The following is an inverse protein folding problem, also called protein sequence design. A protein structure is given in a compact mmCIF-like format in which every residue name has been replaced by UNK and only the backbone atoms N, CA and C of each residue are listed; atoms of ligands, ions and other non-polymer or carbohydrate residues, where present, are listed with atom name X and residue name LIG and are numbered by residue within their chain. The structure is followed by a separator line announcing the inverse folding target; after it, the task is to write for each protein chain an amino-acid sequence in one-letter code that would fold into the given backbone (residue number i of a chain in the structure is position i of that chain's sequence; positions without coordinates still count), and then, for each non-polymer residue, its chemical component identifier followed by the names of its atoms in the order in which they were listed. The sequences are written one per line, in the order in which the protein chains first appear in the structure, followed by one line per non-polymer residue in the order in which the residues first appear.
data_IF_379187606843
#
_entry.id   IF_379187606843
#
_cell.length_a   1.000
_cell.length_b   1.000
_cell.length_c   1.000
_cell.angle_alpha   90.00
_cell.angle_beta   90.00
_cell.angle_gamma   90.00
#
_symmetry.space_group_name_H-M   'P 1'
#
loop_
_entity.id
_entity.type
_entity.pdbx_description
1 polymer ?
#
# COMPACT_ATOMS: atom_id res chain seq x y z
N UNK A 1 -12.74 -71.25 -19.49
CA UNK A 1 -13.29 -70.05 -20.19
C UNK A 1 -12.54 -68.79 -19.22
N UNK A 2 -11.38 -68.29 -19.43
CA UNK A 2 -10.92 -67.07 -18.37
C UNK A 2 -11.34 -65.67 -18.70
N UNK A 3 -12.28 -65.26 -18.07
CA UNK A 3 -12.20 -63.58 -18.17
C UNK A 3 -10.93 -63.14 -17.76
N UNK A 4 -10.50 -62.09 -18.20
CA UNK A 4 -9.48 -61.07 -17.61
C UNK A 4 -10.14 -59.60 -17.33
N UNK A 5 -10.31 -59.54 -16.44
CA UNK A 5 -11.07 -57.93 -16.04
C UNK A 5 -9.99 -56.98 -15.92
N UNK A 6 -10.21 -56.17 -16.55
CA UNK A 6 -9.57 -54.59 -16.70
C UNK A 6 -9.50 -53.94 -15.66
N UNK A 7 -8.76 -53.94 -14.68
CA UNK A 7 -8.69 -52.26 -14.00
C UNK A 7 -8.45 -50.60 -14.37
N UNK A 8 -9.60 -50.25 -14.62
CA UNK A 8 -9.34 -48.78 -15.09
C UNK A 8 -8.71 -48.18 -13.91
N UNK A 9 -7.86 -47.07 -13.63
CA UNK A 9 -6.87 -46.61 -12.83
C UNK A 9 -7.27 -45.49 -13.26
N UNK A 10 -8.18 -44.61 -12.35
CA UNK A 10 -8.64 -43.42 -12.76
C UNK A 10 -7.58 -42.50 -11.80
N UNK A 11 -6.91 -41.64 -12.16
CA UNK A 11 -5.42 -40.54 -11.83
C UNK A 11 -6.74 -39.77 -11.52
N UNK A 12 -6.85 -38.98 -10.01
CA UNK A 12 -7.50 -37.78 -9.93
C UNK A 12 -6.11 -36.57 -10.11
N UNK A 13 -6.00 -36.02 -11.09
CA UNK A 13 -5.29 -35.17 -11.30
C UNK A 13 -6.20 -34.24 -10.24
N UNK A 14 -5.37 -33.49 -9.09
CA UNK A 14 -5.51 -32.49 -8.17
C UNK A 14 -5.50 -31.17 -8.96
N UNK A 15 -6.18 -30.07 -9.59
CA UNK A 15 -5.97 -29.28 -9.59
C UNK A 15 -5.67 -28.04 -8.60
N UNK A 16 -4.81 -27.96 -8.31
CA UNK A 16 -4.62 -27.04 -7.38
C UNK A 16 -5.29 -25.29 -7.42
N UNK A 17 -6.22 -24.51 -6.79
CA UNK A 17 -6.62 -23.67 -7.27
C UNK A 17 -5.47 -22.37 -7.42
N UNK A 18 -5.46 -22.30 -8.65
CA UNK A 18 -4.69 -21.16 -8.83
C UNK A 18 -5.12 -19.83 -7.84
N UNK A 19 -4.07 -19.51 -6.97
CA UNK A 19 -4.65 -18.01 -6.58
C UNK A 19 -4.92 -17.11 -7.25
N UNK A 20 -5.60 -16.19 -7.61
CA UNK A 20 -5.29 -15.29 -8.28
C UNK A 20 -4.50 -14.00 -7.57
N UNK A 21 -3.62 -13.78 -8.69
CA UNK A 21 -2.40 -12.89 -8.12
C UNK A 21 -3.09 -11.76 -7.79
N UNK A 22 -4.15 -11.16 -6.83
CA UNK A 22 -4.71 -9.93 -6.86
C UNK A 22 -4.01 -8.92 -6.80
N UNK A 23 -4.42 -8.09 -7.96
CA UNK A 23 -3.73 -6.54 -7.94
C UNK A 23 -3.65 -6.02 -6.24
N UNK A 24 -2.51 -5.08 -5.67
CA UNK A 24 -2.12 -4.59 -4.56
C UNK A 24 -2.69 -3.67 -4.45
N UNK A 25 -3.04 -2.47 -5.49
CA UNK A 25 -3.40 -1.26 -5.68
C UNK A 25 -4.26 -1.21 -6.85
N UNK A 26 -5.57 -1.10 -7.10
CA UNK A 26 -5.83 -0.88 -8.41
C UNK A 26 -5.19 -2.09 -9.65
N UNK A 27 -4.78 -1.83 -10.49
CA UNK A 27 -3.77 -2.34 -11.53
C UNK A 27 -2.58 -3.11 -11.18
N UNK A 28 -1.61 -1.92 -10.40
CA UNK A 28 -0.35 -2.36 -9.64
C UNK A 28 -0.36 -3.89 -8.72
N UNK A 29 0.90 -4.47 -8.93
CA UNK A 29 0.85 -5.43 -8.33
C UNK A 29 2.40 -5.45 -8.10
N UNK A 30 3.15 -5.45 -6.95
CA UNK A 30 4.53 -5.63 -6.76
C UNK A 30 4.85 -6.55 -6.80
N UNK A 31 6.07 -6.83 -8.00
CA UNK A 31 6.67 -7.61 -8.60
C UNK A 31 6.45 -7.32 -10.44
N UNK A 32 6.02 -6.57 -10.75
CA UNK A 32 5.47 -6.09 -12.39
C UNK A 32 6.97 -5.54 -12.77
N UNK A 33 7.26 -5.02 -13.99
CA UNK A 33 7.79 -4.78 -14.52
C UNK A 33 7.39 -3.40 -14.49
N UNK A 34 8.19 -2.26 -14.64
CA UNK A 34 7.83 -0.93 -15.38
C UNK A 34 7.47 -0.94 -16.29
N UNK A 35 7.73 -1.52 -17.18
CA UNK A 35 7.13 -1.71 -19.07
C UNK A 35 5.69 -2.06 -19.11
N UNK A 36 5.09 -2.71 -17.56
CA UNK A 36 3.62 -3.38 -17.74
C UNK A 36 2.96 -2.24 -16.73
N UNK A 37 3.29 -1.10 -15.94
CA UNK A 37 3.03 -0.28 -14.86
C UNK A 37 1.91 0.50 -16.07
N UNK A 38 0.83 0.68 -15.42
CA UNK A 38 -0.79 1.33 -16.46
C UNK A 38 0.29 2.57 -16.77
N UNK A 39 -0.04 3.42 -17.73
CA UNK A 39 0.04 4.59 -18.48
C UNK A 39 -1.24 5.61 -18.19
N UNK A 40 -2.58 5.27 -18.70
CA UNK A 40 -3.50 6.18 -18.48
C UNK A 40 -3.93 5.31 -17.31
N UNK A 41 -4.76 6.71 -17.14
CA UNK A 41 -5.32 6.87 -15.69
C UNK A 41 -4.65 7.81 -14.46
N UNK A 42 -3.27 7.65 -14.92
CA UNK A 42 -2.10 8.34 -13.59
C UNK A 42 -1.18 9.40 -13.93
N UNK A 43 -1.42 9.95 -13.52
CA UNK A 43 -0.59 11.60 -13.56
C UNK A 43 0.53 11.66 -12.16
N UNK A 44 1.23 12.94 -12.27
CA UNK A 44 1.99 13.75 -11.95
C UNK A 44 3.08 13.10 -11.13
N UNK A 45 3.41 11.66 -12.19
CA UNK A 45 5.20 11.38 -12.00
C UNK A 45 6.13 12.59 -11.29
N UNK A 46 6.67 12.11 -10.31
CA UNK A 46 7.79 12.81 -9.24
C UNK A 46 8.26 12.29 -8.49
N UNK A 47 10.07 12.54 -8.39
CA UNK A 47 10.59 11.81 -7.37
C UNK A 47 9.71 12.62 -5.96
N UNK A 48 10.20 11.57 -4.88
CA UNK A 48 10.04 11.82 -3.65
C UNK A 48 10.77 12.13 -2.78
N UNK A 49 10.53 13.57 -2.57
CA UNK A 49 11.76 14.53 -2.10
C UNK A 49 12.19 15.66 -2.45
N UNK A 50 11.84 15.32 -3.95
CA UNK A 50 11.83 16.56 -4.90
C UNK A 50 10.58 16.49 -5.93
N UNK A 51 9.84 17.23 -5.37
CA UNK A 51 8.37 17.34 -6.55
C UNK A 51 8.37 17.82 -7.61
N UNK A 52 9.57 18.96 -8.18
CA UNK A 52 9.63 19.70 -8.69
C UNK A 52 10.41 18.88 -10.09
N UNK A 53 10.80 17.66 -10.12
CA UNK A 53 11.66 16.92 -10.74
C UNK A 53 10.00 15.91 -11.65
N UNK A 54 9.70 16.30 -12.06
CA UNK A 54 8.59 15.60 -12.76
C UNK A 54 9.18 14.51 -13.76
N UNK A 55 8.60 13.37 -13.61
CA UNK A 55 8.80 12.35 -14.92
C UNK A 55 7.73 12.27 -16.01
N UNK A 56 8.24 11.84 -16.92
CA UNK A 56 7.24 12.35 -17.95
C UNK A 56 6.43 10.39 -18.08
N UNK A 57 7.02 9.79 -17.51
CA UNK A 57 6.82 8.09 -17.52
C UNK A 57 7.43 6.88 -16.53
N UNK A 58 6.82 6.02 -16.79
CA UNK A 58 7.21 5.00 -15.52
C UNK A 58 9.18 4.73 -16.15
N UNK A 59 9.72 4.49 -17.34
CA UNK A 59 10.79 4.14 -17.38
C UNK A 59 11.93 5.20 -17.03
N UNK A 60 11.44 6.46 -16.63
CA UNK A 60 12.09 7.55 -16.27
C UNK A 60 12.85 7.61 -14.53
N UNK A 61 12.06 6.50 -13.85
CA UNK A 61 12.21 6.20 -12.48
C UNK A 61 14.00 6.56 -11.90
N UNK A 62 15.25 5.85 -12.67
CA UNK A 62 16.46 6.48 -12.42
C UNK A 62 16.73 8.09 -12.27
N UNK A 63 15.68 8.93 -12.83
CA UNK A 63 16.09 10.08 -12.47
C UNK A 63 16.18 10.69 -11.08
N UNK A 64 15.14 10.03 -10.43
CA UNK A 64 14.96 9.79 -9.09
C UNK A 64 16.10 9.25 -8.24
N UNK A 65 16.47 9.79 -7.27
CA UNK A 65 17.80 9.11 -6.37
C UNK A 65 17.35 8.21 -5.74
N UNK A 66 18.35 7.22 -5.80
CA UNK A 66 18.20 6.07 -4.96
C UNK A 66 18.02 6.26 -3.44
N UNK A 67 17.03 5.71 -2.76
CA UNK A 67 16.63 5.82 -1.26
C UNK A 67 17.97 4.63 -0.50
N UNK A 68 18.07 4.78 1.01
CA UNK A 68 18.82 3.82 1.68
C UNK A 68 18.65 2.90 1.38
N UNK A 69 16.98 1.94 0.53
CA UNK A 69 16.70 0.53 0.36
C UNK A 69 17.30 0.10 -1.11
N UNK A 70 18.51 1.08 -1.96
CA UNK A 70 18.14 0.96 -3.25
C UNK A 70 17.85 1.10 -4.22
N UNK A 71 16.53 1.61 -3.45
CA UNK A 71 15.20 1.46 -4.78
C UNK A 71 14.47 2.95 -4.79
N UNK A 72 14.20 3.60 -6.16
CA UNK A 72 13.91 5.16 -6.66
C UNK A 72 12.31 4.91 -6.29
N UNK A 73 12.36 5.98 -5.58
CA UNK A 73 11.00 6.71 -4.92
C UNK A 73 9.73 6.95 -5.97
N UNK A 74 8.90 6.89 -6.55
CA UNK A 74 8.32 7.69 -7.70
C UNK A 74 6.70 7.95 -6.78
N UNK A 75 6.68 9.27 -6.46
CA UNK A 75 5.06 9.70 -6.62
C UNK A 75 4.49 9.59 -7.69
N UNK A 76 2.79 9.45 -7.78
CA UNK A 76 2.00 9.39 -8.76
C UNK A 76 0.46 9.84 -7.99
N UNK A 77 -0.12 10.07 -9.19
CA UNK A 77 -1.30 10.19 -8.54
C UNK A 77 -2.35 9.74 -9.38
N UNK A 78 -3.81 9.52 -8.92
CA UNK A 78 -4.83 8.68 -9.91
C UNK A 78 -5.40 10.04 -11.03
N UNK A 79 -5.26 10.15 -12.32
CA UNK A 79 -6.35 10.91 -12.93
C UNK A 79 -7.86 10.63 -12.76
N UNK A 80 -8.25 11.55 -11.94
CA UNK A 80 -9.64 10.98 -11.56
C UNK A 80 -10.26 12.08 -11.88
N UNK A 81 -9.69 13.06 -13.62
CA UNK A 81 -10.91 13.61 -14.26
C UNK A 81 -11.17 12.78 -14.96
N UNK A 82 -10.66 11.44 -15.46
CA UNK A 82 -11.57 10.28 -16.09
C UNK A 82 -12.76 9.78 -15.42
N UNK A 83 -12.55 10.09 -14.18
CA UNK A 83 -13.77 8.92 -13.40
C UNK A 83 -14.78 9.65 -13.29
N UNK A 84 -16.41 9.09 -13.98
CA UNK A 84 -17.05 10.23 -13.86
C UNK A 84 -17.81 9.96 -12.38
N UNK A 85 -17.36 9.26 -11.96
CA UNK A 85 -18.27 9.34 -10.31
C UNK A 85 -17.44 10.36 -9.41
N UNK A 86 -16.02 10.78 -9.73
CA UNK A 86 -15.80 12.06 -8.91
C UNK A 86 -16.02 13.05 -9.53
N UNK A 87 -16.86 13.31 -10.59
CA UNK A 87 -17.39 14.31 -11.35
C UNK A 87 -18.59 15.02 -10.77
N UNK A 88 -19.01 13.88 -10.24
CA UNK A 88 -20.39 13.85 -9.24
C UNK A 88 -20.19 14.71 -8.29
N UNK A 89 -19.58 14.21 -7.07
CA UNK A 89 -18.97 14.85 -5.82
C UNK A 89 -18.74 16.38 -5.90
N UNK A 90 -18.22 16.98 -6.97
CA UNK A 90 -17.81 18.70 -7.33
C UNK A 90 -16.30 19.18 -6.29
N UNK A 91 -16.06 18.42 -5.26
CA UNK A 91 -15.39 18.50 -4.13
C UNK A 91 -14.39 17.33 -4.36
N UNK A 92 -13.32 17.18 -5.12
CA UNK A 92 -12.89 16.52 -5.10
C UNK A 92 -11.34 16.64 -4.70
N UNK A 93 -10.76 16.15 -3.67
CA UNK A 93 -9.41 16.54 -3.30
C UNK A 93 -8.45 15.41 -3.26
N UNK A 94 -7.89 15.49 -4.27
CA UNK A 94 -6.71 14.53 -4.61
C UNK A 94 -6.83 13.58 -4.48
N UNK A 95 -6.40 12.62 -5.09
CA UNK A 95 -6.10 10.65 -5.22
C UNK A 95 -6.79 10.04 -3.46
N UNK A 96 -7.64 9.23 -4.01
CA UNK A 96 -7.90 8.48 -2.49
C UNK A 96 -8.55 7.08 -2.85
N UNK A 97 -7.98 6.49 -1.73
CA UNK A 97 -8.16 5.36 -1.41
C UNK A 97 -8.76 5.00 -0.24
N UNK A 98 -9.98 3.81 -0.40
CA UNK A 98 -10.64 3.40 0.20
C UNK A 98 -12.07 5.13 1.09
N UNK A 99 -11.86 5.89 0.23
CA UNK A 99 -12.48 7.26 0.57
C UNK A 99 -11.57 7.94 1.23
N UNK A 100 -10.46 7.46 1.23
CA UNK A 100 -9.38 8.78 2.42
C UNK A 100 -8.28 9.49 1.01
N UNK A 101 -8.45 10.49 1.17
CA UNK A 101 -7.42 11.65 0.96
C UNK A 101 -6.15 10.65 0.84
N UNK A 102 -4.82 10.29 0.02
CA UNK A 102 -3.63 10.05 0.10
C UNK A 102 -2.46 9.99 -0.73
N UNK A 103 -1.40 10.16 -0.20
CA UNK A 103 -0.41 10.15 -1.16
C UNK A 103 0.57 8.96 -1.75
N UNK A 104 0.55 8.43 -3.16
CA UNK A 104 0.85 6.97 -3.35
C UNK A 104 2.42 7.35 -3.60
N UNK A 105 3.21 5.91 -3.54
CA UNK A 105 4.72 6.21 -3.74
C UNK A 105 4.71 4.71 -3.99
N UNK A 106 5.47 4.16 -5.49
CA UNK A 106 6.11 2.98 -6.44
C UNK A 106 7.43 3.72 -5.74
N UNK A 107 7.94 2.10 -5.55
CA UNK A 107 9.35 1.83 -4.95
C UNK A 107 9.97 0.66 -6.00
N UNK A 108 10.61 1.31 -7.09
CA UNK A 108 10.87 0.66 -8.09
C UNK A 108 12.78 0.39 -8.16
N UNK A 109 12.70 -0.66 -8.29
CA UNK A 109 14.72 -1.30 -7.80
C UNK A 109 15.49 -0.79 -9.38
N UNK A 110 16.29 -0.99 -9.40
CA UNK A 110 17.44 -0.72 -10.66
C UNK A 110 16.98 -1.74 -11.59
N UNK A 111 16.65 -2.93 -11.32
CA UNK A 111 16.00 -4.04 -11.96
C UNK A 111 14.87 -3.44 -13.20
N UNK A 112 14.18 -2.69 -12.50
CA UNK A 112 13.06 -2.22 -13.39
C UNK A 112 11.33 -2.50 -12.66
N UNK A 113 11.90 -3.45 -11.90
CA UNK A 113 10.59 -3.80 -11.56
C UNK A 113 9.79 -3.29 -9.79
N UNK A 114 8.81 -3.41 -10.12
CA UNK A 114 8.09 -2.76 -8.71
C UNK A 114 8.56 -3.66 -7.12
N UNK A 115 9.30 -3.39 -5.99
CA UNK A 115 9.43 -3.69 -5.09
C UNK A 115 8.71 -3.24 -3.98
N UNK A 116 8.16 -2.22 -4.39
CA UNK A 116 6.74 -1.98 -3.15
C UNK A 116 6.03 -0.69 -3.41
N UNK A 117 5.26 -0.85 -2.58
CA UNK A 117 3.92 0.55 -2.96
C UNK A 117 4.21 1.06 -1.54
N UNK A 118 4.04 2.60 -1.41
CA UNK A 118 3.36 3.14 -0.19
C UNK A 118 2.22 4.32 -0.12
N UNK A 119 0.86 4.17 0.58
CA UNK A 119 -0.02 4.33 0.42
C UNK A 119 -0.11 4.96 2.11
N UNK A 120 -0.14 6.69 2.38
CA UNK A 120 0.05 7.43 2.59
C UNK A 120 -1.07 8.21 3.28
N UNK A 121 -1.87 8.26 4.37
CA UNK A 121 -3.09 8.96 3.96
C UNK A 121 -2.31 10.84 3.80
N UNK A 122 -3.05 11.27 3.62
CA UNK A 122 -2.94 13.16 3.02
C UNK A 122 -2.47 13.95 4.29
N UNK A 123 -1.43 14.51 4.82
CA UNK A 123 -1.00 15.29 5.66
C UNK A 123 -2.20 16.79 5.70
N UNK A 124 -2.14 16.90 4.17
CA UNK A 124 -2.93 18.47 3.79
C UNK A 124 -4.37 18.27 3.26
N UNK A 125 -4.66 17.26 3.72
CA UNK A 125 -6.34 17.30 3.43
C UNK A 125 -6.57 18.14 4.57
N UNK A 126 -7.88 18.36 4.09
CA UNK A 126 -8.75 19.06 5.32
C UNK A 126 -9.18 18.59 6.45
N UNK A 127 -9.09 19.25 7.31
CA UNK A 127 -9.23 18.76 8.65
C UNK A 127 -10.17 17.98 8.71
N UNK A 128 -11.56 17.84 8.39
CA UNK A 128 -12.44 16.77 8.62
C UNK A 128 -12.41 15.29 8.40
N UNK A 129 -11.31 15.51 7.26
CA UNK A 129 -10.59 14.34 6.46
C UNK A 129 -9.34 13.82 7.28
N UNK A 130 -8.51 14.32 7.64
CA UNK A 130 -7.33 14.03 8.16
C UNK A 130 -7.74 13.55 9.66
N UNK A 131 -9.36 14.32 10.38
CA UNK A 131 -9.66 13.47 11.52
C UNK A 131 -9.78 12.08 11.70
N UNK A 132 -10.14 11.69 10.46
CA UNK A 132 -10.12 10.10 9.66
C UNK A 132 -8.92 9.20 9.65
N UNK A 133 -8.18 9.90 9.23
CA UNK A 133 -6.96 9.19 8.81
C UNK A 133 -6.50 7.85 9.75
N UNK A 134 -6.55 7.70 10.51
CA UNK A 134 -6.15 6.64 11.20
C UNK A 134 -7.57 5.74 11.04
N UNK A 135 -8.52 5.54 10.33
CA UNK A 135 -9.45 4.26 9.96
C UNK A 135 -9.15 4.03 8.79
N UNK A 136 -8.31 4.62 8.04
CA UNK A 136 -7.76 3.72 7.04
C UNK A 136 -7.18 2.60 7.43
N UNK A 137 -6.62 2.53 8.09
CA UNK A 137 -5.95 1.03 8.95
C UNK A 137 -6.62 0.14 8.91
N UNK A 138 -7.86 0.58 9.31
CA UNK A 138 -8.88 -0.77 9.58
C UNK A 138 -9.12 -1.35 8.11
N UNK A 139 -9.98 -0.33 7.13
CA UNK A 139 -10.03 -0.44 5.71
C UNK A 139 -8.84 -1.42 5.13
N UNK A 140 -7.31 -1.25 5.71
CA UNK A 140 -6.42 -1.78 5.34
C UNK A 140 -6.51 -3.51 5.59
N UNK A 141 -6.55 -3.52 7.30
CA UNK A 141 -6.91 -5.09 7.76
C UNK A 141 -8.20 -5.81 6.76
N UNK A 142 -9.14 -4.94 6.51
CA UNK A 142 -10.48 -5.43 5.98
C UNK A 142 -9.93 -6.03 4.65
N UNK A 143 -9.25 -5.29 3.90
CA UNK A 143 -8.59 -5.24 2.49
C UNK A 143 -7.72 -7.23 2.37
N UNK A 144 -6.82 -6.68 3.43
CA UNK A 144 -5.55 -7.28 3.38
C UNK A 144 -6.18 -9.04 4.22
N UNK A 145 -7.31 -9.11 4.60
CA UNK A 145 -7.54 -10.16 6.08
C UNK A 145 -7.58 -9.68 6.96
N UNK A 146 -8.48 -9.84 8.34
CA UNK A 146 -8.50 -9.23 9.58
C UNK A 146 -7.21 -10.13 10.41
N UNK A 147 -6.87 -11.22 9.99
CA UNK A 147 -6.31 -12.36 10.55
C UNK A 147 -4.63 -12.49 10.11
N UNK A 148 -3.65 -12.66 10.95
CA UNK A 148 -2.64 -12.58 10.88
C UNK A 148 -1.55 -11.20 11.05
N UNK A 149 -2.32 -10.26 11.48
CA UNK A 149 -1.05 -9.20 11.87
C UNK A 149 -1.14 -8.98 13.23
N UNK A 150 0.32 -9.09 13.56
CA UNK A 150 1.03 -8.89 14.23
C UNK A 150 1.15 -7.18 14.91
N UNK A 151 0.44 -6.67 15.61
CA UNK A 151 0.72 -5.26 16.06
C UNK A 151 1.05 -4.69 17.07
N UNK A 152 1.79 -3.83 17.65
CA UNK A 152 2.80 -3.54 18.73
C UNK A 152 2.45 -1.60 18.94
N UNK A 153 1.13 -1.43 20.02
CA UNK A 153 1.04 -0.51 20.34
C UNK A 153 2.47 1.09 21.78
N UNK A 154 2.18 1.73 21.26
CA UNK A 154 2.88 2.23 22.03
C UNK A 154 2.39 3.03 22.86
N UNK A 155 2.69 3.31 24.49
CA UNK A 155 1.77 4.18 25.63
C UNK A 155 2.26 5.27 24.92
N UNK A 156 1.66 6.22 25.30
CA UNK A 156 1.75 8.20 25.28
C UNK A 156 3.04 8.38 25.91
N UNK A 157 3.86 9.18 25.23
CA UNK A 157 4.95 9.83 25.56
C UNK A 157 4.57 10.91 26.43
N UNK A 158 5.52 11.29 27.32
CA UNK A 158 4.93 12.49 28.40
C UNK A 158 4.49 14.02 27.83
N UNK A 159 4.67 14.15 26.50
CA UNK A 159 4.28 15.59 25.95
C UNK A 159 3.28 14.69 24.50
N UNK A 160 2.56 13.68 24.72
CA UNK A 160 1.74 13.34 24.04
C UNK A 160 0.28 13.22 24.56
N UNK A 161 -0.80 13.68 23.90
CA UNK A 161 -2.11 13.40 24.38
C UNK A 161 -2.64 13.07 23.47
N UNK A 162 -4.46 12.20 24.14
CA UNK A 162 -5.51 12.08 23.15
C UNK A 162 -6.05 12.94 22.22
N UNK A 163 -6.39 12.91 21.20
CA UNK A 163 -7.74 13.37 20.38
C UNK A 163 -8.88 13.33 20.13
N UNK A 164 -9.56 13.49 21.54
CA UNK A 164 -11.32 13.51 21.58
C UNK A 164 -11.45 12.23 22.17
N UNK A 165 -10.25 11.96 23.24
CA UNK A 165 -10.22 10.88 24.28
C UNK A 165 -9.79 9.48 23.32
N UNK A 166 -9.53 9.50 22.22
CA UNK A 166 -8.52 8.56 21.50
C UNK A 166 -7.00 8.83 21.39
N UNK A 167 -5.85 7.45 21.86
CA UNK A 167 -4.73 8.14 21.38
C UNK A 167 -4.43 6.68 20.46
N UNK A 168 -3.59 6.65 19.52
CA UNK A 168 -3.27 5.42 18.61
C UNK A 168 -1.48 5.98 18.29
N UNK A 169 -1.03 5.02 18.70
CA UNK A 169 0.08 4.71 18.19
C UNK A 169 0.40 3.85 17.95
N UNK A 170 0.89 3.02 16.51
CA UNK A 170 0.37 1.61 16.59
C UNK A 170 1.17 0.99 15.60
N UNK A 171 2.08 0.05 15.38
CA UNK A 171 2.97 -0.76 14.17
C UNK A 171 1.99 -2.12 14.03
N UNK A 172 2.12 -2.17 12.89
CA UNK A 172 1.34 -3.88 12.65
C UNK A 172 2.21 -4.25 11.50
N UNK A 173 1.91 -5.55 11.45
CA UNK A 173 3.26 -5.98 10.06
C UNK A 173 2.15 -7.58 10.06
N UNK A 174 2.07 -7.69 8.75
CA UNK A 174 1.32 -9.47 7.96
C UNK A 174 2.38 -9.63 7.21
N UNK A 175 2.57 -10.96 6.93
CA UNK A 175 3.26 -11.32 6.55
C UNK A 175 2.54 -12.61 5.71
N UNK A 176 2.48 -12.52 4.21
CA UNK A 176 2.13 -13.90 3.33
C UNK A 176 2.74 -14.38 2.75
N UNK A 177 2.34 -15.55 2.15
CA UNK A 177 3.38 -16.13 0.74
C UNK A 177 4.20 -15.38 -0.13
N UNK A 178 3.17 -14.34 -0.55
CA UNK A 178 3.83 -13.11 -1.64
C UNK A 178 4.01 -11.96 -0.80
N UNK A 179 3.42 -11.31 -0.12
CA UNK A 179 3.38 -10.27 0.40
C UNK A 179 4.12 -9.90 1.91
N UNK A 180 4.62 -8.56 2.30
CA UNK A 180 5.25 -8.23 3.47
C UNK A 180 4.32 -6.63 3.39
N UNK A 181 3.14 -7.14 4.06
CA UNK A 181 2.39 -5.87 4.81
C UNK A 181 2.82 -5.10 5.96
N UNK A 182 3.09 -3.73 5.95
CA UNK A 182 3.36 -2.68 7.06
C UNK A 182 2.39 -1.66 7.31
N UNK A 183 2.21 -1.52 8.47
CA UNK A 183 1.19 -0.46 8.55
C UNK A 183 1.37 0.18 9.85
N UNK A 184 1.65 1.35 9.62
CA UNK A 184 1.60 2.29 10.86
C UNK A 184 0.23 3.20 11.08
N UNK A 185 -0.05 3.63 12.21
CA UNK A 185 -0.99 4.70 12.65
C UNK A 185 -0.51 5.34 13.51
N UNK A 186 -1.49 6.56 13.75
CA UNK A 186 -0.90 7.40 14.82
C UNK A 186 -2.53 8.68 14.99
N UNK A 187 -2.57 8.69 16.19
CA UNK A 187 -3.84 9.66 16.42
C UNK A 187 -3.07 10.01 17.53
N UNK A 188 -2.46 11.18 17.94
CA UNK A 188 -2.69 11.90 19.00
C UNK A 188 -2.24 13.29 18.61
N UNK A 189 -1.93 13.93 19.50
CA UNK A 189 -1.56 15.62 19.93
C UNK A 189 -0.33 15.97 20.64
N UNK A 190 0.48 17.18 20.41
CA UNK A 190 1.57 16.90 21.31
C UNK A 190 1.32 18.47 22.32
N UNK A 191 1.64 18.26 23.60
CA UNK A 191 0.78 19.35 24.72
C UNK A 191 1.28 20.77 24.16
N UNK A 192 2.14 21.29 23.43
CA UNK A 192 2.67 22.55 22.93
C UNK A 192 1.55 22.44 21.52
N UNK A 193 1.14 22.24 20.72
CA UNK A 193 0.56 22.35 19.65
C UNK A 193 -1.05 22.70 20.29
N UNK A 194 -1.77 23.47 19.30
CA UNK A 194 -3.12 23.60 19.04
C UNK A 194 -4.04 22.77 19.02
N UNK A 195 -5.62 22.98 19.39
CA UNK A 195 -6.45 21.24 19.25
C UNK A 195 -6.61 21.06 17.52
N UNK A 196 -6.48 22.17 16.67
CA UNK A 196 -6.55 21.59 15.20
C UNK A 196 -5.15 20.82 14.50
N UNK A 197 -3.96 21.10 15.19
CA UNK A 197 -2.71 20.96 14.92
C UNK A 197 -2.19 19.71 15.80
N UNK A 198 -2.93 18.26 15.33
CA UNK A 198 -2.89 17.50 16.04
C UNK A 198 -2.22 15.83 14.49
N UNK A 199 -1.65 15.14 14.94
CA UNK A 199 -1.39 14.19 13.94
C UNK A 199 -2.47 12.98 14.49
N UNK A 200 -2.69 12.76 12.55
CA UNK A 200 -3.81 11.56 12.24
C UNK A 200 -3.09 10.92 11.43
N UNK A 201 -2.70 10.12 11.08
CA UNK A 201 -2.04 9.33 10.08
C UNK A 201 -1.87 7.83 9.77
N UNK A 202 -2.14 7.60 8.89
CA UNK A 202 -1.54 5.97 8.78
C UNK A 202 -1.16 5.84 7.35
N UNK A 203 -0.23 5.22 7.72
CA UNK A 203 0.78 4.68 6.32
C UNK A 203 0.97 3.15 6.31
N UNK A 204 0.46 2.21 4.63
CA UNK A 204 0.71 1.59 4.96
C UNK A 204 1.47 0.92 3.68
N UNK A 205 3.33 -0.01 3.86
CA UNK A 205 3.96 -0.66 3.11
C UNK A 205 3.75 -1.75 2.64
N UNK A 206 3.80 -2.09 1.27
CA UNK A 206 3.50 -3.37 0.77
C UNK A 206 4.78 -3.90 0.27
N UNK A 207 5.25 -4.73 0.23
CA UNK A 207 6.74 -5.30 -0.36
C UNK A 207 6.32 -6.67 -0.78
N UNK A 208 6.99 -7.36 -2.04
CA UNK A 208 7.01 -8.93 -1.85
C UNK A 208 7.75 -9.64 -0.57
N UNK A 209 6.96 -10.84 -0.62
CA UNK A 209 7.50 -11.36 0.73
C UNK A 209 8.64 -11.97 0.33
N UNK A 210 10.02 -11.36 1.18
CA UNK A 210 11.56 -12.44 0.91
C UNK A 210 11.23 -13.68 0.68
N UNK A 211 11.92 -13.87 -0.75
CA UNK A 211 12.10 -15.58 -0.72
C UNK A 211 12.00 -16.16 0.49
N UNK A 212 12.08 -17.05 0.66
CA UNK A 212 11.78 -18.24 2.10
C UNK A 212 13.63 -18.98 1.99
N UNK A 213 14.10 -18.39 2.13
CA UNK A 213 15.87 -19.34 2.21
C UNK A 213 15.45 -20.50 1.98
N UNK A 214 16.18 -20.93 1.05
CA UNK A 214 16.29 -22.88 1.05
C UNK A 214 16.65 -23.22 2.61
N UNK A 215 16.20 -24.18 3.30
CA UNK A 215 17.12 -24.75 4.32
C UNK A 215 18.79 -25.15 4.20
N UNK A 216 19.22 -24.38 4.56
CA UNK A 216 21.02 -25.25 4.10
C UNK A 216 20.97 -26.38 3.98
N UNK A 217 21.14 -27.60 3.34
CA UNK A 217 21.57 -28.94 3.26
C UNK A 217 22.62 -29.13 4.11
#
# INVERSE_FOLDING_TARGET
MRGIGAALLFALASALPAVADENDLREFRVGMSVDQMPHAGYLGLACVGNPERKLENWQDYRQCPAQASGWHAVHFRYDEAANPLAKVNGLYEGTKVGGHPVLLTALIGDDGQLKGMVIETDPAARLYLRKKAFLFGEQVKSRFGEAGWTCVSQEPAADQEPVGGLFINEHCEKVTSARRLTLDRSLFRLASQKLKDFVSRSRLEIRAAAAARPPAL
#
